data_IF_395415646930
#
_entry.id   IF_395415646930
#
_cell.length_a   1.000
_cell.length_b   1.000
_cell.length_c   1.000
_cell.angle_alpha   90.00
_cell.angle_beta   90.00
_cell.angle_gamma   90.00
#
_symmetry.space_group_name_H-M   'P 1'
#
loop_
_entity.id
_entity.type
_entity.pdbx_description
1 polymer ?
#
# COMPACT_ATOMS: atom_id res chain seq x y z
N UNK A 1 -4.15 -75.45 -62.53
CA UNK A 1 -4.71 -74.54 -63.38
C UNK A 1 -5.39 -73.48 -63.45
N UNK A 2 -4.29 -72.42 -63.17
CA UNK A 2 -5.52 -71.10 -62.94
C UNK A 2 -4.84 -70.41 -63.48
N UNK A 3 -5.45 -69.25 -64.39
CA UNK A 3 -5.32 -68.15 -65.54
C UNK A 3 -4.03 -67.02 -64.43
N UNK A 4 -3.03 -66.73 -64.86
CA UNK A 4 -2.14 -65.47 -64.72
C UNK A 4 -2.74 -64.47 -65.21
N UNK A 5 -3.65 -63.18 -64.56
CA UNK A 5 -3.71 -61.64 -64.99
C UNK A 5 -2.94 -61.32 -64.85
N UNK A 6 -2.30 -60.75 -66.56
CA UNK A 6 -1.55 -59.62 -66.70
C UNK A 6 -2.62 -58.36 -66.53
N UNK A 7 -1.38 -57.41 -65.72
CA UNK A 7 -1.85 -56.00 -65.10
C UNK A 7 -1.24 -55.82 -66.17
N UNK A 8 -2.04 -54.65 -67.18
CA UNK A 8 -2.31 -53.91 -67.93
C UNK A 8 -1.73 -52.24 -67.24
N UNK A 9 -0.30 -52.09 -67.67
CA UNK A 9 0.18 -50.92 -67.31
C UNK A 9 -0.14 -49.90 -68.41
N UNK A 10 -1.31 -48.96 -67.80
CA UNK A 10 -1.88 -47.94 -67.85
C UNK A 10 -0.86 -46.83 -68.08
N UNK A 11 -0.49 -45.95 -69.53
CA UNK A 11 0.66 -44.94 -69.74
C UNK A 11 -0.15 -44.15 -69.27
N UNK A 12 1.07 -43.47 -68.18
CA UNK A 12 0.05 -41.70 -67.61
C UNK A 12 -0.01 -41.20 -68.61
N UNK A 13 -1.15 -40.20 -68.95
CA UNK A 13 -1.61 -39.17 -69.58
C UNK A 13 -0.22 -38.30 -69.77
N UNK A 14 0.34 -37.95 -70.58
CA UNK A 14 1.49 -36.87 -70.92
C UNK A 14 0.53 -35.34 -70.33
N UNK A 15 0.78 -34.43 -69.29
CA UNK A 15 -0.07 -33.32 -68.64
C UNK A 15 0.52 -32.24 -69.64
N UNK A 16 -0.66 -31.76 -70.15
CA UNK A 16 -0.61 -30.01 -71.63
C UNK A 16 -0.02 -29.25 -70.57
N UNK A 17 1.06 -28.80 -71.41
CA UNK A 17 2.15 -27.58 -70.56
C UNK A 17 0.98 -26.53 -70.04
N UNK A 18 0.10 -26.07 -71.34
CA UNK A 18 -0.37 -25.01 -70.80
C UNK A 18 -1.32 -25.03 -69.41
N UNK A 19 -1.80 -26.27 -68.71
CA UNK A 19 -2.39 -27.01 -67.69
C UNK A 19 -1.56 -26.45 -66.72
N UNK A 20 -0.13 -26.40 -66.84
CA UNK A 20 0.96 -26.23 -65.89
C UNK A 20 1.10 -25.34 -65.56
N UNK A 21 1.17 -24.25 -66.78
CA UNK A 21 1.66 -22.80 -66.43
C UNK A 21 0.42 -22.33 -65.86
N UNK A 22 -1.04 -22.99 -66.03
CA UNK A 22 -2.01 -22.07 -65.10
C UNK A 22 -2.08 -22.22 -64.04
N UNK A 23 -1.95 -23.33 -63.45
CA UNK A 23 -1.75 -23.65 -62.43
C UNK A 23 -0.70 -23.06 -61.56
N UNK A 24 0.77 -23.00 -62.22
CA UNK A 24 1.20 -22.08 -61.61
C UNK A 24 0.82 -20.74 -60.94
N UNK A 25 0.49 -20.20 -61.90
CA UNK A 25 -0.39 -18.89 -62.57
C UNK A 25 -0.60 -18.47 -61.08
N UNK A 26 -1.77 -19.35 -60.96
CA UNK A 26 -2.80 -19.33 -59.82
C UNK A 26 -2.14 -19.47 -58.06
N UNK A 27 -1.13 -20.42 -58.29
CA UNK A 27 -0.32 -20.46 -57.07
C UNK A 27 0.54 -19.21 -56.63
N UNK A 28 0.94 -18.24 -57.78
CA UNK A 28 1.57 -17.18 -57.73
C UNK A 28 1.01 -15.87 -57.35
N UNK A 29 -0.87 -15.96 -58.03
CA UNK A 29 -1.40 -15.07 -57.42
C UNK A 29 -1.98 -15.09 -56.19
N UNK A 30 -2.37 -16.27 -55.62
CA UNK A 30 -2.84 -16.63 -54.21
C UNK A 30 -1.52 -16.57 -53.16
N UNK A 31 -0.34 -16.41 -53.75
CA UNK A 31 0.52 -16.85 -52.32
C UNK A 31 1.04 -15.19 -52.38
N UNK A 32 0.77 -13.93 -53.83
CA UNK A 32 1.06 -12.89 -53.57
C UNK A 32 0.02 -12.03 -52.84
N UNK A 33 -1.42 -12.75 -52.84
CA UNK A 33 -2.49 -12.37 -52.19
C UNK A 33 -2.46 -12.72 -50.78
N UNK A 34 -2.26 -13.45 -49.87
CA UNK A 34 -1.52 -13.96 -48.73
C UNK A 34 -0.58 -13.20 -48.05
N UNK A 35 0.73 -13.22 -48.65
CA UNK A 35 1.52 -11.97 -48.46
C UNK A 35 0.28 -10.55 -48.49
N UNK A 36 0.16 -9.96 -49.55
CA UNK A 36 -0.45 -8.80 -49.07
C UNK A 36 -1.39 -8.57 -47.51
N UNK A 37 -2.45 -10.28 -47.69
CA UNK A 37 -3.03 -10.21 -46.37
C UNK A 37 -2.22 -10.24 -45.43
N UNK A 38 -0.91 -10.83 -44.66
CA UNK A 38 -0.22 -10.94 -43.68
C UNK A 38 0.61 -9.68 -43.73
N UNK A 39 1.08 -9.02 -44.77
CA UNK A 39 1.46 -7.42 -44.52
C UNK A 39 0.48 -6.60 -43.47
N UNK A 40 -0.86 -6.32 -44.08
CA UNK A 40 -1.98 -5.44 -43.65
C UNK A 40 -2.23 -6.23 -41.72
N UNK A 41 -2.50 -7.15 -42.05
CA UNK A 41 -2.53 -7.76 -40.32
C UNK A 41 -1.07 -7.13 -39.67
N UNK A 42 0.17 -7.58 -39.94
CA UNK A 42 1.32 -6.88 -39.42
C UNK A 42 1.32 -5.57 -39.05
N UNK A 43 0.92 -5.13 -40.16
CA UNK A 43 0.95 -3.43 -39.80
C UNK A 43 -0.66 -2.73 -38.95
N UNK A 44 -1.49 -3.64 -39.01
CA UNK A 44 -2.44 -3.26 -37.93
C UNK A 44 -2.08 -3.86 -36.85
N UNK A 45 -1.46 -4.82 -36.67
CA UNK A 45 -0.79 -5.40 -35.08
C UNK A 45 -0.08 -3.83 -34.71
N UNK A 46 1.12 -3.67 -35.32
CA UNK A 46 1.95 -2.62 -35.11
C UNK A 46 0.98 -1.23 -35.40
N UNK A 47 0.08 -0.77 -35.54
CA UNK A 47 -0.77 0.77 -35.53
C UNK A 47 -1.38 0.40 -33.68
N UNK A 48 -1.78 -0.91 -33.69
CA UNK A 48 -2.69 -1.40 -32.37
C UNK A 48 -1.74 -1.21 -30.98
N UNK A 49 -0.57 -1.93 -31.65
CA UNK A 49 1.05 -1.54 -30.33
C UNK A 49 1.10 -0.39 -30.00
N UNK A 50 1.44 0.75 -31.15
CA UNK A 50 1.82 2.06 -31.19
C UNK A 50 0.94 2.81 -30.72
N UNK A 51 -1.21 2.80 -31.04
CA UNK A 51 -1.46 3.24 -30.23
C UNK A 51 -2.03 2.65 -28.60
N UNK A 52 -1.42 1.92 -28.30
CA UNK A 52 -1.73 1.01 -27.02
C UNK A 52 -0.97 1.82 -26.10
N UNK A 53 -1.91 2.92 -25.48
CA UNK A 53 -1.39 4.05 -24.35
C UNK A 53 -0.47 3.03 -23.34
N UNK A 54 -1.69 1.78 -23.18
CA UNK A 54 -1.21 1.35 -21.95
C UNK A 54 0.26 0.77 -22.11
N UNK A 55 1.00 0.29 -23.31
CA UNK A 55 2.30 -0.33 -23.17
C UNK A 55 3.10 -0.29 -22.21
N UNK A 56 3.18 1.16 -22.02
CA UNK A 56 3.94 1.52 -20.76
C UNK A 56 4.06 0.26 -19.76
N UNK A 57 3.02 -0.28 -19.34
CA UNK A 57 2.24 -1.24 -18.28
C UNK A 57 3.40 -2.45 -18.16
N UNK A 58 3.22 -2.75 -19.45
CA UNK A 58 4.20 -3.90 -20.22
C UNK A 58 5.82 -3.71 -19.49
N UNK A 59 6.55 -2.54 -19.64
CA UNK A 59 7.80 -2.80 -19.76
C UNK A 59 7.88 -2.68 -18.54
N UNK A 60 8.96 -3.48 -17.85
CA UNK A 60 9.25 -4.28 -16.17
C UNK A 60 10.29 -2.69 -15.98
N UNK A 61 10.92 -1.60 -16.66
CA UNK A 61 11.58 -1.28 -16.36
C UNK A 61 10.67 0.39 -15.54
N UNK A 62 9.42 0.78 -16.28
CA UNK A 62 8.92 1.93 -15.71
C UNK A 62 8.07 1.04 -14.86
N UNK A 63 7.32 0.07 -14.60
CA UNK A 63 6.59 -0.76 -13.56
C UNK A 63 6.53 -1.34 -12.47
N UNK A 64 8.20 -1.54 -12.28
CA UNK A 64 8.37 -2.65 -11.50
C UNK A 64 7.49 -4.04 -10.98
N UNK A 65 7.94 -4.99 -10.27
CA UNK A 65 7.30 -5.63 -10.13
C UNK A 65 5.90 -5.84 -10.82
N UNK A 66 5.02 -4.13 -10.58
CA UNK A 66 3.87 -4.52 -11.35
C UNK A 66 3.81 -3.89 -12.71
N UNK A 67 4.84 -5.03 -14.12
CA UNK A 67 4.31 -4.94 -14.85
C UNK A 67 3.25 -6.15 -15.37
N UNK A 68 2.17 -5.59 -16.21
CA UNK A 68 1.28 -6.32 -17.00
C UNK A 68 2.26 -7.72 -18.64
N UNK A 69 1.64 -8.69 -19.00
CA UNK A 69 2.08 -9.16 -19.66
C UNK A 69 1.66 -8.17 -21.39
N UNK A 70 2.57 -7.99 -22.03
CA UNK A 70 2.39 -7.34 -23.25
C UNK A 70 1.55 -8.37 -24.13
N UNK A 71 0.22 -7.54 -24.52
CA UNK A 71 -0.20 -8.44 -25.85
C UNK A 71 0.51 -9.24 -27.20
N UNK A 72 0.21 -10.30 -27.04
CA UNK A 72 0.58 -11.18 -28.40
C UNK A 72 0.15 -10.36 -29.37
N UNK A 73 1.29 -10.28 -30.72
CA UNK A 73 0.56 -9.91 -31.72
C UNK A 73 -0.74 -10.49 -32.57
N UNK A 74 -1.08 -11.55 -31.86
CA UNK A 74 -2.52 -12.42 -32.53
C UNK A 74 -3.82 -11.65 -31.72
N UNK A 75 -3.54 -11.49 -30.42
CA UNK A 75 -4.76 -10.98 -29.88
C UNK A 75 -4.85 -9.04 -29.84
N UNK A 76 -3.42 -8.53 -30.32
CA UNK A 76 -3.68 -7.21 -30.82
C UNK A 76 -3.90 -6.72 -32.23
N UNK A 77 -3.70 -8.18 -33.21
CA UNK A 77 -4.54 -7.71 -34.45
C UNK A 77 -6.61 -7.74 -34.34
N UNK A 78 -7.02 -8.42 -32.76
CA UNK A 78 -8.10 -8.64 -32.74
C UNK A 78 -8.77 -7.33 -31.70
N UNK A 79 -8.02 -5.97 -31.55
CA UNK A 79 -8.11 -4.95 -31.13
C UNK A 79 -8.15 -5.01 -29.43
N UNK A 80 -7.60 -6.06 -28.81
CA UNK A 80 -7.27 -6.34 -27.57
C UNK A 80 -6.13 -5.49 -27.06
N UNK A 81 -6.16 -4.63 -26.18
CA UNK A 81 -5.46 -3.71 -25.82
C UNK A 81 -4.84 -4.31 -24.33
N UNK A 82 -3.38 -3.77 -24.11
CA UNK A 82 -2.51 -4.03 -22.57
C UNK A 82 -4.24 -3.97 -21.45
N UNK A 83 -4.05 -4.99 -20.66
CA UNK A 83 -4.80 -4.90 -19.56
C UNK A 83 -4.45 -3.52 -18.37
N UNK A 84 -5.42 -3.20 -17.90
CA UNK A 84 -4.92 -1.87 -17.11
C UNK A 84 -4.24 -2.68 -16.07
N UNK A 85 -3.73 -1.79 -15.61
CA UNK A 85 -2.60 -1.90 -14.28
C UNK A 85 -3.38 -1.55 -12.97
N UNK A 86 -3.66 -2.31 -12.51
CA UNK A 86 -4.36 -2.19 -10.78
C UNK A 86 -3.36 -2.86 -9.66
N UNK A 87 -3.59 -1.62 -9.16
CA UNK A 87 -2.62 -1.66 -7.78
C UNK A 87 -3.73 -1.23 -6.96
N UNK A 88 -3.01 -1.65 -5.68
CA UNK A 88 -3.97 -1.48 -3.89
C UNK A 88 -3.99 0.11 -4.02
N UNK A 89 -4.43 0.58 -3.45
CA UNK A 89 -5.34 2.08 -3.14
C UNK A 89 -3.84 2.25 -1.96
N UNK A 90 -3.58 3.46 -2.35
CA UNK A 90 -2.59 4.58 -0.71
C UNK A 90 -3.42 3.65 0.62
N UNK A 91 -4.74 4.14 0.77
CA UNK A 91 -5.83 3.61 2.09
C UNK A 91 -5.37 2.11 2.43
N UNK A 92 -5.71 1.16 1.15
CA UNK A 92 -5.08 0.13 1.65
C UNK A 92 -3.76 0.05 1.92
N UNK A 93 -3.09 0.39 1.63
CA UNK A 93 -1.42 -0.02 2.37
C UNK A 93 -0.79 0.68 3.80
N UNK A 94 -1.89 1.82 3.83
CA UNK A 94 -1.91 2.55 5.27
C UNK A 94 -3.02 1.69 5.89
N UNK A 95 -3.93 1.06 5.90
CA UNK A 95 -4.63 0.18 6.17
C UNK A 95 -3.93 -0.85 7.00
N UNK A 96 -3.10 -1.30 6.18
CA UNK A 96 -2.05 -2.93 6.43
C UNK A 96 -0.71 -2.22 7.55
N UNK A 97 -0.39 -1.07 7.25
CA UNK A 97 0.52 -0.10 8.35
C UNK A 97 -0.16 -0.19 9.35
N UNK A 98 -1.35 0.11 9.63
CA UNK A 98 -2.19 0.59 10.82
C UNK A 98 -2.21 -0.85 11.30
N UNK A 99 -2.34 -2.07 10.71
CA UNK A 99 -2.36 -3.61 11.29
C UNK A 99 -0.77 -4.11 11.66
N UNK A 100 -0.20 -2.79 11.43
CA UNK A 100 1.38 -3.12 11.57
C UNK A 100 2.20 -4.04 10.81
N UNK A 101 1.72 -4.43 9.35
CA UNK A 101 2.56 -5.42 8.56
C UNK A 101 3.47 -4.66 7.70
N UNK A 102 3.96 -3.34 7.66
CA UNK A 102 4.85 -2.57 7.87
C UNK A 102 4.92 -1.34 8.28
N UNK A 103 6.34 -0.66 8.53
CA UNK A 103 6.57 0.13 9.15
C UNK A 103 7.18 1.43 8.56
N UNK A 104 7.30 2.65 8.86
CA UNK A 104 7.66 3.94 8.28
C UNK A 104 9.22 3.49 7.94
N UNK A 105 9.94 2.84 8.57
CA UNK A 105 11.24 2.34 8.42
C UNK A 105 11.40 1.35 6.69
N UNK A 106 10.28 0.93 6.64
CA UNK A 106 10.03 0.11 5.31
C UNK A 106 10.48 1.36 4.17
N UNK A 107 10.23 2.07 4.29
CA UNK A 107 10.70 3.25 3.10
C UNK A 107 12.12 3.85 3.18
N UNK A 108 12.82 3.56 4.15
CA UNK A 108 14.45 3.93 4.05
C UNK A 108 14.97 3.52 3.17
N UNK A 109 14.64 2.19 2.88
CA UNK A 109 15.37 1.70 1.77
C UNK A 109 14.47 1.63 -0.11
N UNK A 110 14.21 2.60 -0.07
CA UNK A 110 13.14 2.73 -1.24
C UNK A 110 14.34 3.28 -2.54
N UNK A 111 14.28 4.82 -2.09
CA UNK A 111 15.24 5.36 -3.38
C UNK A 111 16.68 5.27 -3.19
N UNK A 112 17.38 4.24 -2.84
CA UNK A 112 18.64 4.86 -3.88
C UNK A 112 18.65 4.91 -5.19
N UNK A 113 17.79 5.17 -6.18
CA UNK A 113 17.33 5.40 -7.51
C UNK A 113 16.46 6.49 -7.66
N UNK A 114 16.78 7.57 -8.68
CA UNK A 114 15.85 8.57 -9.17
C UNK A 114 14.87 8.01 -10.33
N UNK A 115 14.19 7.26 -9.86
CA UNK A 115 13.27 6.88 -10.47
C UNK A 115 12.05 7.32 -11.19
N UNK A 116 11.84 7.47 -12.23
CA UNK A 116 10.95 8.38 -12.87
C UNK A 116 9.53 8.12 -12.34
N UNK A 117 9.16 7.31 -11.83
CA UNK A 117 7.95 6.53 -10.96
C UNK A 117 8.23 6.49 -9.61
N UNK A 118 8.00 7.43 -8.75
CA UNK A 118 7.83 7.61 -7.81
C UNK A 118 7.08 6.57 -6.71
N UNK A 119 5.72 5.97 -7.26
CA UNK A 119 4.75 5.57 -6.57
C UNK A 119 5.17 4.11 -6.65
N UNK A 120 6.13 3.76 -7.72
CA UNK A 120 6.50 1.93 -7.87
C UNK A 120 7.44 1.83 -6.62
N UNK A 121 7.89 2.84 -6.47
CA UNK A 121 9.26 2.69 -5.67
C UNK A 121 8.94 2.36 -4.21
N UNK A 122 7.57 3.46 -3.43
CA UNK A 122 7.19 3.09 -2.39
C UNK A 122 6.45 1.60 -2.46
N UNK A 123 5.68 1.31 -3.16
CA UNK A 123 4.71 0.26 -3.62
C UNK A 123 5.99 -0.95 -3.55
N UNK A 124 6.74 -1.34 -3.70
CA UNK A 124 7.76 -1.90 -4.18
C UNK A 124 8.63 -2.09 -2.57
N UNK A 125 8.78 -1.24 -2.12
CA UNK A 125 9.51 -1.64 -0.52
C UNK A 125 8.44 -1.93 0.59
N UNK A 126 6.87 -0.90 0.56
CA UNK A 126 6.10 -1.28 1.54
C UNK A 126 5.77 -2.90 1.43
N UNK A 127 5.63 -3.40 -0.34
CA UNK A 127 5.13 -4.49 -0.29
C UNK A 127 6.24 -5.50 -0.36
N UNK A 128 7.56 -5.64 -0.19
CA UNK A 128 8.49 -6.08 0.23
C UNK A 128 8.84 -6.38 1.15
N UNK A 129 7.75 -5.13 2.18
CA UNK A 129 8.21 -5.50 4.30
C UNK A 129 6.91 -6.56 4.42
N UNK A 130 5.66 -6.10 3.78
CA UNK A 130 4.83 -7.70 3.86
C UNK A 130 5.24 -8.33 3.61
N UNK A 131 5.62 -9.16 2.56
CA UNK A 131 6.11 -10.23 2.10
C UNK A 131 6.95 -10.81 2.81
N UNK A 132 8.09 -10.08 3.20
CA UNK A 132 9.34 -10.54 4.35
C UNK A 132 8.41 -10.89 5.69
N UNK A 133 7.67 -10.18 5.94
CA UNK A 133 6.97 -10.55 7.36
C UNK A 133 5.96 -11.47 7.62
N UNK A 134 5.54 -11.68 6.95
CA UNK A 134 4.09 -13.06 6.59
C UNK A 134 4.65 -14.41 5.81
N UNK A 135 5.14 -15.41 6.01
CA UNK A 135 5.18 -16.06 5.31
C UNK A 135 3.78 -16.55 4.25
N UNK A 136 3.76 -17.32 3.20
CA UNK A 136 2.69 -17.01 1.90
C UNK A 136 1.54 -17.83 2.51
N UNK A 137 1.60 -18.88 3.49
CA UNK A 137 0.77 -19.41 4.04
C UNK A 137 0.12 -18.90 5.41
N UNK A 138 0.58 -17.78 5.96
CA UNK A 138 0.30 -16.92 7.04
C UNK A 138 -0.61 -15.54 6.55
N UNK A 139 -0.62 -15.57 5.01
CA UNK A 139 -1.08 -14.60 4.32
C UNK A 139 -2.65 -14.70 4.72
N UNK A 140 -3.79 -13.58 5.11
CA UNK A 140 -5.04 -13.14 4.95
C UNK A 140 -6.03 -14.21 3.99
N UNK A 141 -7.06 -14.64 3.74
CA UNK A 141 -7.92 -15.36 2.99
C UNK A 141 -8.25 -14.51 1.73
N UNK A 142 -8.48 -12.91 2.20
CA UNK A 142 -8.98 -12.23 1.15
C UNK A 142 -7.45 -12.13 -0.16
N UNK A 143 -6.30 -11.91 0.61
CA UNK A 143 -5.13 -11.88 -0.44
C UNK A 143 -5.06 -12.86 -1.27
N UNK A 144 -5.13 -13.56 -0.79
CA UNK A 144 -4.97 -15.52 -1.24
C UNK A 144 -6.01 -15.82 -2.29
N UNK A 145 -7.50 -14.77 -1.91
CA UNK A 145 -8.74 -15.07 -3.16
C UNK A 145 -8.40 -14.01 -3.86
N UNK A 146 -7.44 -12.99 -3.66
CA UNK A 146 -7.21 -11.69 -4.93
C UNK A 146 -5.72 -12.02 -5.61
N UNK A 147 -6.17 -12.97 -6.87
CA UNK A 147 -5.08 -13.02 -7.53
C UNK A 147 -3.90 -11.62 -8.04
N UNK A 148 -4.34 -10.66 -7.86
CA UNK A 148 -3.60 -9.10 -8.05
C UNK A 148 -2.57 -9.26 -6.67
N UNK A 149 -3.06 -9.06 -6.05
CA UNK A 149 -1.81 -9.25 -4.39
C UNK A 149 -1.69 -10.47 -4.31
N UNK A 150 -2.06 -11.42 -4.70
CA UNK A 150 -1.19 -12.18 -4.18
C UNK A 150 0.26 -12.75 -5.75
N UNK A 151 -0.42 -11.83 -6.88
CA UNK A 151 0.62 -11.74 -7.70
C UNK A 151 1.91 -10.68 -7.18
N UNK A 152 1.58 -9.86 -7.04
CA UNK A 152 2.71 -8.40 -6.30
C UNK A 152 3.26 -9.06 -5.41
N UNK A 153 2.53 -9.76 -4.50
CA UNK A 153 3.95 -10.16 -3.23
C UNK A 153 4.33 -11.28 -3.89
N UNK A 154 4.45 -12.56 -4.00
CA UNK A 154 4.87 -13.25 -4.64
C UNK A 154 6.39 -12.66 -6.15
N UNK A 155 5.68 -12.09 -6.91
CA UNK A 155 6.86 -10.88 -7.42
C UNK A 155 7.84 -10.55 -6.49
N UNK A 156 7.41 -9.67 -5.76
CA UNK A 156 8.55 -8.91 -5.25
C UNK A 156 8.85 -9.77 -3.60
N UNK A 157 8.74 -11.38 -3.63
CA UNK A 157 8.83 -11.78 -2.59
C UNK A 157 10.21 -12.68 -3.72
N UNK A 158 10.13 -12.75 -5.04
CA UNK A 158 11.17 -13.44 -5.77
C UNK A 158 12.31 -12.48 -5.93
N UNK A 159 13.34 -13.35 -5.80
CA UNK A 159 14.63 -12.50 -6.01
C UNK A 159 15.27 -12.84 -7.47
N UNK A 160 13.98 -13.28 -7.97
CA UNK A 160 14.70 -13.33 -10.09
C UNK A 160 14.12 -12.34 -10.61
N UNK A 161 14.64 -10.82 -10.33
CA UNK A 161 14.23 -9.55 -10.26
C UNK A 161 15.90 -9.08 -11.55
N UNK A 162 15.72 -9.90 -11.89
CA UNK A 162 17.09 -9.90 -13.20
C UNK A 162 17.39 -8.45 -14.16
N UNK A 163 16.37 -7.35 -13.83
CA UNK A 163 16.32 -6.20 -15.07
C UNK A 163 15.97 -5.19 -13.75
N UNK A 164 15.81 -4.96 -12.62
CA UNK A 164 15.53 -3.95 -11.95
C UNK A 164 16.06 -2.86 -10.62
N UNK A 165 16.14 -1.79 -10.95
CA UNK A 165 16.77 -0.79 -10.12
C UNK A 165 16.78 -1.16 -8.98
N UNK A 166 16.29 -1.97 -8.33
CA UNK A 166 16.54 -2.12 -6.69
C UNK A 166 17.44 -3.64 -7.10
N UNK A 167 18.67 -3.41 -6.99
CA UNK A 167 19.72 -4.05 -6.93
C UNK A 167 19.14 -5.44 -6.55
N UNK A 168 19.46 -6.76 -6.79
CA UNK A 168 19.14 -8.00 -5.89
C UNK A 168 19.95 -7.61 -4.44
N UNK A 169 20.85 -7.12 -4.75
CA UNK A 169 21.88 -7.11 -3.44
C UNK A 169 20.78 -5.84 -2.18
N UNK A 170 20.19 -5.04 -2.65
CA UNK A 170 19.06 -4.36 -1.78
C UNK A 170 18.10 -5.04 -1.19
N UNK A 171 17.46 -6.14 -1.95
CA UNK A 171 16.47 -6.80 -1.07
C UNK A 171 16.83 -7.83 -0.30
N UNK A 172 18.48 -8.39 -1.05
CA UNK A 172 19.22 -8.79 -0.09
C UNK A 172 19.50 -8.41 1.46
N UNK A 173 19.94 -6.95 1.10
CA UNK A 173 20.18 -5.86 2.31
C UNK A 173 18.79 -5.63 2.82
N UNK A 174 18.45 -5.77 2.86
CA UNK A 174 16.60 -5.56 3.39
C UNK A 174 16.53 -7.11 4.16
N UNK A 175 16.79 -8.32 3.36
CA UNK A 175 16.44 -9.54 4.05
C UNK A 175 17.83 -9.41 5.33
N UNK A 176 19.24 -9.24 5.06
CA UNK A 176 19.94 -9.31 5.50
C UNK A 176 20.09 -8.47 6.92
N UNK A 177 19.46 -6.90 6.87
CA UNK A 177 18.97 -6.06 7.69
C UNK A 177 18.30 -6.63 8.90
N UNK A 178 17.54 -7.52 8.29
CA UNK A 178 16.11 -7.53 8.95
C UNK A 178 16.99 -9.04 9.71
N UNK A 179 17.60 -10.25 8.91
CA UNK A 179 18.04 -11.19 9.51
C UNK A 179 19.19 -11.03 10.68
N UNK A 180 20.11 -9.87 10.39
CA UNK A 180 21.21 -9.61 11.08
C UNK A 180 20.98 -8.79 12.10
N UNK A 181 19.79 -8.66 12.32
CA UNK A 181 18.77 -8.12 13.31
C UNK A 181 19.44 -6.50 13.82
N UNK A 182 19.57 -5.65 12.46
CA UNK A 182 19.96 -4.46 12.27
C UNK A 182 18.81 -2.99 12.55
N UNK A 183 17.61 -3.95 12.05
CA UNK A 183 16.60 -3.33 12.08
C UNK A 183 15.20 -4.04 12.65
N UNK A 184 15.36 -3.93 14.08
CA UNK A 184 14.46 -4.76 14.72
C UNK A 184 13.07 -3.89 14.51
N UNK A 185 12.24 -4.42 14.01
CA UNK A 185 10.95 -3.54 14.01
C UNK A 185 9.86 -3.96 14.88
N UNK A 186 10.33 -2.76 15.64
CA UNK A 186 9.82 -1.98 17.37
C UNK A 186 8.31 -1.71 17.02
N UNK A 187 7.49 -2.81 16.06
CA UNK A 187 6.11 -2.47 16.08
C UNK A 187 5.51 -3.50 16.97
N UNK A 188 5.32 -3.15 18.48
CA UNK A 188 5.02 -3.58 19.59
C UNK A 188 3.08 -3.62 19.19
N UNK A 189 2.45 -4.95 19.07
CA UNK A 189 1.34 -5.19 19.12
C UNK A 189 0.59 -4.05 20.34
N UNK A 190 -0.14 -3.27 19.88
CA UNK A 190 -1.01 -2.62 20.74
C UNK A 190 -1.93 -3.75 21.67
N UNK A 191 -2.52 -3.54 23.13
CA UNK A 191 -2.67 -4.57 23.50
C UNK A 191 -4.67 -5.18 23.25
N UNK A 192 -4.82 -5.94 23.30
CA UNK A 192 -6.51 -6.23 23.35
C UNK A 192 -7.51 -4.96 23.93
N UNK A 193 -8.21 -4.65 24.38
CA UNK A 193 -8.93 -3.74 25.03
C UNK A 193 -9.58 -5.07 25.90
N UNK A 194 -9.76 -4.76 27.34
CA UNK A 194 -10.17 -5.82 28.15
C UNK A 194 -11.94 -5.77 27.15
N UNK A 195 -12.41 -6.97 27.33
CA UNK A 195 -13.75 -6.92 26.44
C UNK A 195 -14.51 -5.98 27.51
N UNK A 196 -15.46 -5.35 26.86
CA UNK A 196 -16.63 -4.73 27.33
C UNK A 196 -16.90 -6.22 28.19
N UNK A 197 -17.22 -6.41 29.52
CA UNK A 197 -18.39 -6.95 29.88
C UNK A 197 -19.42 -6.82 29.51
N UNK A 198 -20.19 -8.01 28.72
CA UNK A 198 -21.21 -7.74 28.20
C UNK A 198 -22.35 -7.20 28.89
N UNK A 199 -22.40 -5.92 28.77
CA UNK A 199 -23.78 -5.14 29.49
C UNK A 199 -24.70 -5.78 28.46
N UNK A 200 -25.35 -6.29 28.57
CA UNK A 200 -26.66 -6.79 27.97
C UNK A 200 -27.00 -5.70 26.56
N UNK A 201 -26.50 -5.15 25.65
CA UNK A 201 -26.76 -4.77 24.79
C UNK A 201 -27.88 -5.83 23.51
N UNK A 202 -28.92 -5.81 23.81
CA UNK A 202 -29.75 -6.09 23.41
C UNK A 202 -30.10 -6.37 21.90
N UNK A 203 -29.99 -7.82 21.25
CA UNK A 203 -29.68 -8.28 20.19
C UNK A 203 -30.75 -7.67 19.18
N UNK A 204 -30.66 -6.19 18.95
CA UNK A 204 -31.67 -5.29 18.13
C UNK A 204 -30.91 -4.75 17.36
N UNK A 205 -29.43 -4.42 17.86
CA UNK A 205 -28.66 -3.74 16.55
C UNK A 205 -27.90 -4.77 15.57
N UNK A 206 -29.00 -5.16 14.81
CA UNK A 206 -28.56 -6.16 13.74
C UNK A 206 -29.29 -4.86 12.77
N UNK A 207 -28.92 -4.11 13.05
CA UNK A 207 -28.48 -2.93 11.44
C UNK A 207 -28.10 -3.78 10.13
N UNK A 208 -29.42 -3.42 9.62
CA UNK A 208 -29.47 -4.76 8.05
C UNK A 208 -28.11 -3.74 7.54
N UNK A 209 -27.24 -4.33 7.60
CA UNK A 209 -26.30 -4.20 6.48
C UNK A 209 -26.59 -5.05 5.08
N UNK A 210 -27.17 -4.79 4.68
CA UNK A 210 -27.75 -5.50 3.34
C UNK A 210 -26.14 -6.18 2.63
N UNK A 211 -26.75 -6.81 1.98
CA UNK A 211 -25.71 -7.67 0.96
C UNK A 211 -25.00 -6.81 0.07
N UNK A 212 -25.15 -5.58 0.50
CA UNK A 212 -23.72 -4.60 -0.41
C UNK A 212 -22.56 -5.10 -0.40
N UNK A 213 -22.14 -5.46 -1.20
CA UNK A 213 -21.07 -5.91 -1.50
C UNK A 213 -20.33 -6.04 -1.03
N UNK A 214 -19.04 -7.03 0.03
CA UNK A 214 -18.13 -7.01 0.70
C UNK A 214 -17.03 -6.07 0.24
N UNK A 215 -17.35 -4.59 0.86
CA UNK A 215 -16.23 -3.74 0.98
C UNK A 215 -14.89 -4.33 0.96
N UNK A 216 -14.07 -4.62 -0.09
CA UNK A 216 -12.82 -5.31 0.05
C UNK A 216 -11.97 -4.00 0.40
N UNK A 217 -11.31 -4.92 1.91
CA UNK A 217 -10.51 -3.62 2.70
C UNK A 217 -9.08 -4.39 2.03
N UNK A 218 -8.09 -3.05 2.81
CA UNK A 218 -6.62 -3.63 2.41
C UNK A 218 -6.33 -3.48 1.13
N UNK A 219 -4.73 -4.46 1.24
CA UNK A 219 -4.56 -4.53 -0.23
C UNK A 219 -5.56 -4.87 -1.61
N UNK A 220 -6.58 -5.70 -0.66
CA UNK A 220 -8.00 -5.90 -1.94
C UNK A 220 -8.16 -4.90 -2.83
N UNK A 221 -8.59 -3.51 -1.83
CA UNK A 221 -8.89 -2.37 -2.49
C UNK A 221 -8.02 -2.00 -3.69
N UNK A 222 -8.38 -2.22 -4.37
CA UNK A 222 -7.46 -1.62 -6.39
C UNK A 222 -7.84 -0.48 -6.97
N UNK A 223 -6.57 0.26 -7.22
CA UNK A 223 -6.99 1.37 -7.97
C UNK A 223 -7.00 1.26 -9.45
N UNK A 224 -6.83 1.74 -10.82
CA UNK A 224 -6.97 1.36 -12.06
C UNK A 224 -5.08 2.98 -11.95
N UNK A 225 -4.48 2.27 -12.91
CA UNK A 225 -3.24 3.15 -12.82
C UNK A 225 -3.55 4.35 -14.04
N UNK A 226 -3.21 5.69 -13.77
CA UNK A 226 -3.48 6.42 -15.10
C UNK A 226 -2.17 6.70 -16.23
N UNK A 227 -2.15 7.34 -17.38
CA UNK A 227 -1.32 7.84 -17.77
C UNK A 227 -1.68 9.34 -17.85
N UNK A 228 -0.43 10.00 -17.32
CA UNK A 228 -0.29 11.20 -17.02
C UNK A 228 0.99 11.84 -17.93
N UNK A 229 1.03 12.56 -18.81
CA UNK A 229 2.23 12.79 -19.77
C UNK A 229 3.42 12.15 -19.70
N UNK A 230 2.66 10.58 -20.00
CA UNK A 230 3.28 9.63 -20.72
C UNK A 230 4.06 8.60 -19.55
N UNK A 231 4.11 9.31 -18.38
CA UNK A 231 3.89 8.56 -16.95
C UNK A 231 2.73 7.75 -15.72
N UNK A 232 2.81 6.46 -15.58
CA UNK A 232 1.76 6.01 -14.84
C UNK A 232 1.57 6.59 -13.80
N UNK A 233 0.48 7.15 -13.55
CA UNK A 233 0.27 7.93 -12.15
C UNK A 233 -1.07 6.71 -11.22
N UNK A 234 -1.32 7.30 -9.92
CA UNK A 234 -2.22 6.74 -9.06
C UNK A 234 -3.29 7.71 -8.66
N UNK A 235 -4.10 7.60 -8.58
CA UNK A 235 -5.13 8.76 -7.95
C UNK A 235 -5.05 8.55 -6.60
N UNK A 236 -4.70 9.48 -5.73
CA UNK A 236 -4.67 10.15 -4.39
C UNK A 236 -5.89 10.92 -3.97
N UNK A 237 -6.23 10.43 -2.76
CA UNK A 237 -6.74 11.65 -1.85
C UNK A 237 -6.12 12.53 -1.00
N UNK A 238 -6.84 13.82 -0.56
CA UNK A 238 -6.52 14.93 0.11
C UNK A 238 -5.73 13.57 1.75
N UNK A 239 -6.45 13.14 1.99
CA UNK A 239 -6.88 12.63 3.32
C UNK A 239 -5.24 11.55 2.87
N UNK A 240 -5.68 10.73 1.91
CA UNK A 240 -4.16 9.38 2.02
C UNK A 240 -3.12 10.53 1.55
N UNK A 241 -2.98 11.42 0.62
CA UNK A 241 -1.41 12.11 1.02
C UNK A 241 -1.56 12.71 2.24
N UNK A 242 -2.40 13.50 2.89
CA UNK A 242 -1.92 14.31 4.42
C UNK A 242 -1.25 13.03 5.13
N UNK A 243 -2.39 11.74 5.23
CA UNK A 243 -1.45 10.69 6.14
C UNK A 243 -0.32 10.13 5.74
N UNK A 244 0.28 9.87 4.44
CA UNK A 244 1.19 9.67 3.73
C UNK A 244 2.71 10.36 4.34
N UNK A 245 1.96 11.59 4.00
CA UNK A 245 3.12 12.97 4.84
C UNK A 245 3.23 12.69 6.26
N UNK A 246 2.48 12.40 7.50
CA UNK A 246 2.45 12.23 8.64
C UNK A 246 3.06 10.83 8.47
N UNK A 247 2.72 9.77 8.23
CA UNK A 247 3.95 8.38 8.27
C UNK A 247 5.11 8.61 7.76
N UNK A 248 5.40 9.76 6.94
CA UNK A 248 6.78 10.01 6.88
C UNK A 248 7.41 11.14 7.28
N UNK A 249 6.38 11.66 8.39
CA UNK A 249 7.29 12.72 9.48
C UNK A 249 7.45 14.12 8.41
N UNK A 250 6.79 13.90 7.47
CA UNK A 250 6.78 15.17 6.37
C UNK A 250 6.17 17.11 6.93
N UNK A 251 6.44 17.91 7.33
CA UNK A 251 6.04 18.85 7.42
C UNK A 251 5.65 19.72 6.04
N UNK A 252 5.13 20.18 5.42
CA UNK A 252 4.70 20.73 4.24
C UNK A 252 4.74 22.38 4.43
N UNK A 253 5.70 22.81 3.91
CA UNK A 253 6.09 24.40 3.36
C UNK A 253 5.09 24.40 2.01
N UNK A 254 4.63 25.51 2.31
CA UNK A 254 3.82 26.45 1.21
C UNK A 254 4.98 27.57 0.55
N UNK A 255 5.68 26.80 -0.96
CA UNK A 255 6.30 28.21 -1.17
C UNK A 255 5.63 29.35 -1.77
N UNK A 256 5.55 30.40 -1.41
CA UNK A 256 5.05 31.78 -1.57
C UNK A 256 4.75 31.98 -2.74
N UNK A 257 3.14 32.30 -3.14
CA UNK A 257 2.67 32.64 -4.07
C UNK A 257 2.44 31.25 -5.27
N UNK A 258 3.13 30.55 -5.26
CA UNK A 258 3.06 29.36 -6.06
C UNK A 258 1.59 28.21 -5.48
N UNK A 259 1.41 27.60 -6.44
CA UNK A 259 0.43 26.51 -6.18
C UNK A 259 1.49 25.04 -6.21
N UNK A 260 3.53 25.80 -4.86
CA UNK A 260 3.67 24.15 -5.10
C UNK A 260 4.30 23.85 -3.57
N UNK A 261 3.84 22.64 -3.31
CA UNK A 261 3.90 22.56 -1.66
C UNK A 261 4.95 21.66 -1.67
N UNK A 262 6.43 21.77 -1.15
CA UNK A 262 7.62 20.90 -0.53
C UNK A 262 7.36 20.42 1.01
N UNK A 263 7.74 19.18 1.05
CA UNK A 263 8.16 18.86 2.67
C UNK A 263 9.12 17.39 2.51
N UNK A 264 10.21 17.66 3.81
CA UNK A 264 11.13 16.91 4.11
C UNK A 264 10.87 16.44 5.03
N UNK A 265 10.81 14.55 5.40
CA UNK A 265 10.26 13.78 6.32
C UNK A 265 11.34 12.78 6.72
N UNK A 266 11.27 11.95 7.73
CA UNK A 266 11.95 10.77 7.85
C UNK A 266 12.53 10.34 7.01
N UNK A 267 13.69 9.47 6.76
CA UNK A 267 14.50 8.54 6.07
C UNK A 267 14.73 9.22 4.73
N UNK A 268 15.40 10.62 4.66
CA UNK A 268 15.60 11.54 3.61
C UNK A 268 14.76 11.52 2.94
N UNK A 269 13.39 11.56 2.92
CA UNK A 269 11.93 11.62 2.10
C UNK A 269 11.80 13.06 1.89
N UNK A 270 11.53 13.74 0.61
CA UNK A 270 11.22 14.82 0.13
C UNK A 270 9.47 14.26 -0.15
N UNK A 271 8.45 15.46 -0.52
CA UNK A 271 7.49 15.10 -1.23
C UNK A 271 7.21 16.41 -1.68
N UNK A 272 6.94 16.74 -3.10
CA UNK A 272 6.81 17.69 -3.73
C UNK A 272 5.29 17.35 -4.50
N UNK A 273 4.71 18.73 -3.94
CA UNK A 273 3.35 18.45 -4.51
C UNK A 273 3.07 19.76 -5.53
N UNK A 274 3.03 19.88 -6.87
CA UNK A 274 2.63 20.88 -7.48
C UNK A 274 1.21 20.79 -8.19
N UNK A 275 0.67 22.16 -8.81
CA UNK A 275 -0.34 21.92 -9.72
C UNK A 275 -0.01 22.50 -10.84
N UNK A 276 -0.31 21.64 -12.13
CA UNK A 276 -0.02 22.28 -13.03
C UNK A 276 -1.29 21.77 -14.34
N UNK A 277 -1.70 22.21 -15.18
CA UNK A 277 -2.09 21.52 -16.40
C UNK A 277 -3.58 21.42 -15.41
N UNK A 278 -4.28 22.37 -14.82
CA UNK A 278 -5.56 21.67 -14.08
C UNK A 278 -5.23 20.60 -13.48
N UNK A 279 -4.21 19.78 -13.10
CA UNK A 279 -3.83 18.90 -12.53
C UNK A 279 -3.06 18.63 -10.90
N UNK A 280 -3.28 18.28 -9.76
CA UNK A 280 -2.15 18.15 -8.62
C UNK A 280 -1.34 17.08 -8.90
N UNK A 281 -0.11 17.24 -8.99
CA UNK A 281 0.81 16.07 -9.05
C UNK A 281 1.71 16.13 -8.07
N UNK A 282 1.95 14.69 -7.29
CA UNK A 282 2.85 14.58 -6.21
C UNK A 282 4.60 13.74 -6.93
N UNK A 283 4.76 14.14 -6.35
CA UNK A 283 6.15 13.03 -6.22
C UNK A 283 7.09 13.02 -4.74
N UNK A 284 7.75 11.76 -4.96
CA UNK A 284 8.03 11.34 -3.60
C UNK A 284 9.37 10.93 -4.40
N UNK A 285 10.23 11.56 -3.62
CA UNK A 285 12.05 11.92 -3.93
C UNK A 285 12.70 11.61 -2.30
N UNK A 286 13.80 10.66 -2.67
CA UNK A 286 14.22 10.16 -1.53
C UNK A 286 15.96 11.71 -1.61
N UNK A 287 15.95 12.28 -0.85
CA UNK A 287 17.54 12.79 -1.02
C UNK A 287 18.47 12.07 -0.27
N UNK A 288 19.83 12.01 -1.13
CA UNK A 288 21.10 11.39 -0.68
C UNK A 288 21.53 11.39 0.88
N UNK A 289 21.46 10.38 1.51
CA UNK A 289 21.76 10.42 3.06
C UNK A 289 23.07 10.05 3.60
N UNK A 290 23.34 11.15 4.43
CA UNK A 290 25.06 10.79 5.05
C UNK A 290 24.60 9.15 6.03
N UNK A 291 25.85 8.45 5.91
CA UNK A 291 25.68 6.86 6.88
C UNK A 291 25.59 7.25 8.08
N UNK A 292 25.83 8.81 8.87
CA UNK A 292 25.70 9.15 10.11
C UNK A 292 23.63 9.10 10.04
N UNK A 293 22.85 9.11 9.39
CA UNK A 293 21.65 9.39 8.99
C UNK A 293 20.66 8.34 9.11
N UNK A 294 21.41 7.01 8.70
CA UNK A 294 21.08 6.27 8.09
C UNK A 294 20.53 5.47 9.86
N UNK A 295 19.28 4.61 9.44
CA UNK A 295 17.83 4.43 10.00
C UNK A 295 18.79 3.56 11.87
N UNK A 296 18.81 4.16 13.14
CA UNK A 296 18.97 2.97 14.15
C UNK A 296 18.57 1.63 14.34
N UNK A 297 18.35 0.78 15.00
CA UNK A 297 17.99 -0.17 15.57
C UNK A 297 16.42 0.21 16.19
N UNK A 298 15.30 0.00 15.60
CA UNK A 298 13.80 0.04 15.62
C UNK A 298 13.47 1.55 15.59
N UNK A 299 14.22 2.28 14.70
CA UNK A 299 13.83 3.73 13.95
C UNK A 299 12.68 4.09 13.03
N UNK A 300 11.51 2.88 13.14
CA UNK A 300 10.52 2.84 12.72
C UNK A 300 8.84 2.68 13.54
N UNK A 301 7.92 2.79 13.15
CA UNK A 301 7.10 3.52 13.96
C UNK A 301 5.78 2.68 12.85
N UNK A 302 4.03 2.60 13.65
CA UNK A 302 3.18 2.32 12.91
C UNK A 302 2.54 3.28 12.42
N UNK A 303 2.06 3.12 11.39
CA UNK A 303 1.11 4.20 10.80
C UNK A 303 0.06 4.89 11.13
N UNK A 304 -0.44 3.79 12.25
CA UNK A 304 -1.23 4.26 13.24
C UNK A 304 -1.05 4.92 14.31
N UNK A 305 0.39 4.43 14.71
CA UNK A 305 0.79 5.01 15.91
C UNK A 305 1.49 6.70 15.35
N UNK A 306 1.78 7.01 14.13
CA UNK A 306 2.04 8.41 13.70
C UNK A 306 0.85 9.20 13.26
N UNK A 307 0.03 8.75 12.92
CA UNK A 307 -1.28 9.05 13.17
C UNK A 307 -2.07 9.89 14.59
N UNK A 308 -2.24 8.92 15.04
CA UNK A 308 -2.25 9.14 16.53
C UNK A 308 -1.56 10.09 17.06
N UNK A 309 -0.35 10.16 17.11
CA UNK A 309 0.56 10.95 17.42
C UNK A 309 0.58 11.87 16.95
N UNK A 310 0.26 12.54 15.77
CA UNK A 310 0.41 14.18 15.13
C UNK A 310 -0.88 14.36 15.29
N UNK A 311 -1.87 13.80 15.48
CA UNK A 311 -3.51 14.21 16.03
C UNK A 311 -2.96 14.52 17.67
N UNK A 312 -2.63 14.50 18.13
CA UNK A 312 -2.19 14.72 19.97
C UNK A 312 -3.05 13.49 20.60
N UNK A 313 -2.94 12.53 20.00
CA UNK A 313 -3.29 10.92 20.57
C UNK A 313 -1.98 10.05 21.30
N UNK A 314 -2.65 9.16 22.28
CA UNK A 314 -1.23 8.19 22.35
C UNK A 314 -2.42 6.89 22.14
N UNK A 315 -2.09 5.86 21.08
CA UNK A 315 -3.10 4.96 21.26
C UNK A 315 -2.51 3.78 22.13
N UNK A 316 -3.38 2.71 22.96
CA UNK A 316 -2.55 2.03 24.22
C UNK A 316 -3.39 0.45 23.77
N UNK A 317 -4.44 0.43 23.21
CA UNK A 317 -5.12 -0.59 22.77
C UNK A 317 -5.84 -0.51 21.77
N UNK A 318 -6.31 -1.85 20.77
CA UNK A 318 -6.34 -1.70 19.77
C UNK A 318 -7.34 -3.03 19.65
N UNK A 319 -8.05 -3.00 18.86
CA UNK A 319 -9.36 -4.48 18.08
C UNK A 319 -9.01 -4.47 16.43
N UNK A 320 -10.00 -5.13 16.01
CA UNK A 320 -10.12 -5.00 14.58
C UNK A 320 -10.77 -3.91 14.04
N UNK A 321 -11.69 -3.23 14.74
CA UNK A 321 -12.63 -2.31 14.32
C UNK A 321 -12.24 -1.17 15.22
N UNK A 322 -11.76 -1.05 16.45
CA UNK A 322 -11.47 0.11 16.53
C UNK A 322 -10.14 0.54 17.76
N UNK A 323 -10.08 1.38 18.15
CA UNK A 323 -8.78 1.99 18.84
C UNK A 323 -8.78 2.49 20.48
N UNK A 324 -8.65 2.20 21.39
CA UNK A 324 -8.66 3.12 22.56
C UNK A 324 -7.30 3.65 22.67
N UNK A 325 -7.27 5.20 22.66
CA UNK A 325 -6.38 6.19 22.76
C UNK A 325 -6.56 7.03 24.25
N UNK A 326 -5.37 7.75 24.52
CA UNK A 326 -5.86 8.90 25.56
C UNK A 326 -5.44 10.39 24.58
N UNK A 327 -6.55 10.73 24.85
CA UNK A 327 -5.76 12.30 23.47
C UNK A 327 -5.26 13.80 24.73
N UNK A 328 -4.40 13.92 24.38
CA UNK A 328 -3.25 14.80 25.66
C UNK A 328 -3.74 16.47 25.53
N UNK A 329 -4.88 16.64 25.93
CA UNK A 329 -5.09 17.87 26.17
C UNK A 329 -4.46 18.34 27.34
N UNK A 330 -4.32 20.10 27.28
CA UNK A 330 -4.17 20.87 28.26
C UNK A 330 -3.83 20.29 29.62
N UNK A 331 -5.30 19.93 29.84
CA UNK A 331 -5.81 19.09 31.22
C UNK A 331 -5.17 17.82 31.12
N UNK A 332 -4.83 16.78 30.74
CA UNK A 332 -4.53 15.97 30.36
C UNK A 332 -2.96 15.74 30.56
N UNK A 333 -2.38 16.72 30.12
CA UNK A 333 -1.16 16.89 30.11
C UNK A 333 -0.61 17.66 31.27
N UNK A 334 -1.20 18.60 31.81
CA UNK A 334 -0.59 18.88 33.30
C UNK A 334 -1.23 17.82 34.10
N UNK A 335 -2.10 16.87 34.44
CA UNK A 335 -2.07 15.42 35.27
C UNK A 335 -1.24 14.46 34.94
N UNK A 336 -1.05 14.15 33.95
CA UNK A 336 0.33 13.25 33.49
C UNK A 336 1.31 14.06 34.12
N UNK A 337 1.88 15.42 33.77
CA UNK A 337 3.37 15.39 34.43
C UNK A 337 3.02 15.63 36.12
N UNK A 338 2.00 15.49 36.53
CA UNK A 338 1.54 15.50 37.94
C UNK A 338 1.48 14.03 38.27
N UNK A 339 1.47 13.12 37.87
CA UNK A 339 1.78 11.48 37.93
C UNK A 339 0.05 11.60 38.30
N UNK A 340 -1.07 12.36 37.90
CA UNK A 340 -2.53 12.18 37.87
C UNK A 340 -3.21 10.76 37.00
N UNK A 341 -4.45 10.51 37.22
CA UNK A 341 -4.83 9.43 36.30
C UNK A 341 -6.30 9.82 35.55
N UNK A 342 -6.54 9.38 34.09
CA UNK A 342 -7.03 9.90 33.14
C UNK A 342 -8.46 8.72 33.22
N UNK A 343 -9.33 9.55 33.15
CA UNK A 343 -10.47 9.35 32.82
C UNK A 343 -11.47 9.36 31.72
N UNK A 344 -12.19 8.50 31.08
CA UNK A 344 -13.04 8.76 29.96
C UNK A 344 -14.29 9.78 30.37
N UNK A 345 -13.81 10.90 29.74
CA UNK A 345 -15.00 11.93 29.81
C UNK A 345 -16.22 11.91 28.69
N UNK A 346 -16.03 11.39 27.77
CA UNK A 346 -17.56 10.48 26.61
C UNK A 346 -18.06 11.46 25.73
N UNK A 347 -17.00 12.64 25.98
CA UNK A 347 -17.75 13.68 24.64
C UNK A 347 -16.33 13.98 23.49
N UNK A 348 -16.88 14.59 22.51
CA UNK A 348 -16.38 14.71 21.71
C UNK A 348 -14.68 15.56 21.31
N UNK A 349 -13.59 14.26 20.72
CA UNK A 349 -12.71 14.50 20.96
C UNK A 349 -12.07 15.79 20.21
N UNK A 350 -12.95 16.69 19.94
CA UNK A 350 -12.29 18.04 19.25
C UNK A 350 -11.49 17.73 17.90
N UNK A 351 -11.64 18.98 16.82
CA UNK A 351 -10.76 19.05 15.71
C UNK A 351 -10.18 17.88 15.04
N UNK A 352 -8.74 18.07 15.62
CA UNK A 352 -7.84 16.68 15.65
C UNK A 352 -8.09 15.62 15.53
N UNK A 353 -8.49 14.78 16.42
CA UNK A 353 -9.76 13.82 16.42
C UNK A 353 -10.46 13.60 15.21
N UNK A 354 -11.38 14.52 14.66
CA UNK A 354 -12.48 14.49 13.83
C UNK A 354 -11.12 14.48 12.59
N UNK A 355 -10.24 15.02 12.47
CA UNK A 355 -9.11 15.17 11.41
C UNK A 355 -8.66 13.96 11.13
N UNK A 356 -8.10 13.12 12.00
CA UNK A 356 -7.93 11.46 12.71
C UNK A 356 -8.67 10.22 12.09
N UNK A 357 -9.96 10.52 11.92
CA UNK A 357 -11.34 9.97 11.60
C UNK A 357 -11.72 9.60 10.07
N UNK A 358 -10.99 10.97 9.29
CA UNK A 358 -10.95 11.23 7.99
C UNK A 358 -9.84 10.02 7.70
N UNK A 359 -9.07 10.43 8.19
CA UNK A 359 -7.51 9.53 7.48
C UNK A 359 -7.72 8.16 7.06
N UNK A 360 -7.23 7.60 6.34
CA UNK A 360 -7.24 6.46 5.41
C UNK A 360 -6.95 5.22 6.57
N UNK A 361 -7.96 3.67 6.89
CA UNK A 361 -7.35 3.11 7.25
C UNK A 361 -7.79 3.51 8.84
N UNK A 362 -8.71 4.43 9.02
CA UNK A 362 -9.58 4.39 10.49
C UNK A 362 -10.63 3.98 10.97
N UNK A 363 -10.09 3.46 12.04
CA UNK A 363 -11.17 2.95 12.64
C UNK A 363 -11.77 3.60 13.64
N UNK A 364 -12.95 2.98 14.69
CA UNK A 364 -13.56 3.68 15.90
C UNK A 364 -12.84 4.34 16.15
N UNK A 365 -12.17 5.88 16.92
CA UNK A 365 -11.52 5.64 17.92
C UNK A 365 -12.21 6.04 19.00
N UNK A 366 -11.92 5.65 20.26
CA UNK A 366 -12.73 6.00 21.17
C UNK A 366 -11.34 6.87 22.37
N UNK A 367 -11.30 7.94 22.43
CA UNK A 367 -10.33 8.94 23.20
C UNK A 367 -10.93 9.78 24.05
N UNK A 368 -9.82 9.04 25.01
CA UNK A 368 -9.86 9.47 26.60
C UNK A 368 -9.36 10.70 26.86
N UNK A 369 -9.88 11.61 27.58
CA UNK A 369 -9.01 12.52 28.10
C UNK A 369 -9.60 13.73 29.52
N UNK A 370 -10.12 12.65 30.19
CA UNK A 370 -10.68 13.06 31.20
C UNK A 370 -9.24 13.40 32.32
N UNK A 371 -9.69 14.13 33.12
CA UNK A 371 -9.13 13.83 34.30
C UNK A 371 -9.43 13.56 35.47
N UNK A 372 -8.99 12.64 36.84
CA UNK A 372 -9.28 12.46 37.65
C UNK A 372 -9.73 13.52 38.57
N UNK A 373 -10.42 13.96 39.22
CA UNK A 373 -10.87 15.15 40.20
C UNK A 373 -11.05 13.70 41.15
N UNK A 374 -10.20 13.40 42.51
CA UNK A 374 -10.93 12.76 43.43
C UNK A 374 -11.41 13.51 44.66
N UNK A 375 -13.24 13.07 44.34
CA UNK A 375 -13.74 13.66 45.18
C UNK A 375 -14.03 13.61 46.28
N UNK A 376 -12.23 13.37 46.91
CA UNK A 376 -12.81 13.52 48.42
C UNK A 376 -13.79 12.07 49.24
N UNK A 377 -14.24 10.91 48.85
CA UNK A 377 -14.63 9.70 49.08
C UNK A 377 -13.76 8.91 49.55
N UNK A 378 -13.12 8.23 50.24
CA UNK A 378 -12.34 7.17 50.23
C UNK A 378 -12.81 5.36 50.68
N UNK A 379 -13.64 4.48 50.34
CA UNK A 379 -13.89 3.97 50.93
C UNK A 379 -13.27 1.87 50.62
N UNK A 380 -12.21 2.54 49.25
CA UNK A 380 -11.66 1.52 48.05
C UNK A 380 -10.68 1.24 47.85
N UNK A 381 -9.93 0.39 47.77
CA UNK A 381 -8.37 0.50 47.04
C UNK A 381 -8.41 1.74 46.03
N UNK A 382 -7.17 2.53 46.38
CA UNK A 382 -7.11 3.37 45.27
C UNK A 382 -6.95 3.45 43.74
N UNK A 383 -6.94 3.89 42.71
CA UNK A 383 -6.76 3.39 41.31
C UNK A 383 -5.03 3.68 41.66
N UNK A 384 -4.69 2.82 40.57
CA UNK A 384 -3.00 2.47 40.40
C UNK A 384 -2.99 3.90 39.71
N UNK A 385 -1.04 3.75 39.96
CA UNK A 385 -0.77 5.18 39.77
C UNK A 385 -0.75 5.41 38.54
N UNK A 386 -1.03 6.69 37.76
CA UNK A 386 -1.28 6.81 36.60
C UNK A 386 -2.42 5.78 35.63
N UNK A 387 -3.45 5.60 36.28
CA UNK A 387 -4.55 4.44 35.75
C UNK A 387 -5.50 5.62 34.93
N UNK A 388 -5.94 4.86 33.99
CA UNK A 388 -6.63 5.16 32.56
C UNK A 388 -8.03 4.02 33.12
N UNK A 389 -9.38 5.12 33.56
CA UNK A 389 -9.96 5.03 34.03
C UNK A 389 -11.34 5.13 32.91
N UNK A 390 -12.32 3.91 32.72
CA UNK A 390 -13.27 4.15 31.88
C UNK A 390 -14.46 5.07 32.35
N UNK A 391 -15.43 5.26 32.29
CA UNK A 391 -16.23 6.86 32.62
C UNK A 391 -16.82 5.98 33.93
N UNK A 392 -16.96 4.97 34.46
CA UNK A 392 -17.58 4.27 35.89
C UNK A 392 -16.96 4.87 37.24
N UNK A 393 -15.36 5.26 36.96
CA UNK A 393 -14.49 5.50 37.74
C UNK A 393 -13.71 3.91 38.22
N UNK A 394 -14.52 2.66 38.42
CA UNK A 394 -13.93 1.46 38.68
C UNK A 394 -13.28 0.69 38.17
N UNK A 395 -13.51 0.62 36.22
CA UNK A 395 -13.00 -0.03 35.50
C UNK A 395 -11.58 0.71 34.76
N UNK A 396 -10.22 -0.01 35.98
CA UNK A 396 -8.97 0.02 34.87
C UNK A 396 -8.48 -0.28 33.27
N UNK A 397 -8.18 0.79 32.94
CA UNK A 397 -8.21 0.16 31.34
C UNK A 397 -6.81 0.09 31.10
N UNK A 398 -5.85 0.43 31.66
CA UNK A 398 -4.34 0.19 31.49
C UNK A 398 -4.09 1.60 32.22
N UNK A 399 -2.54 1.82 32.11
CA UNK A 399 -2.13 3.48 32.84
C UNK A 399 -1.10 3.69 31.99
N UNK A 400 -1.29 5.13 31.92
CA UNK A 400 -0.52 5.84 30.75
C UNK A 400 0.84 5.91 30.85
N UNK A 401 1.54 5.42 32.04
CA UNK A 401 3.25 5.13 31.60
C UNK A 401 3.31 3.89 30.80
N UNK A 402 2.24 2.85 30.85
CA UNK A 402 2.37 1.55 29.76
C UNK A 402 2.04 2.03 28.71
N UNK A 403 1.35 2.86 28.51
CA UNK A 403 0.74 3.54 26.81
C UNK A 403 2.26 3.93 26.17
N UNK A 404 2.90 4.61 27.18
CA UNK A 404 3.95 5.56 26.76
C UNK A 404 5.12 5.11 26.62
N UNK A 405 5.32 3.35 27.23
CA UNK A 405 6.46 2.67 26.70
C UNK A 405 6.46 1.58 25.90
N UNK A 406 5.13 1.87 25.14
CA UNK A 406 4.71 0.98 24.39
C UNK A 406 5.22 2.07 23.01
N UNK A 407 5.32 3.10 22.96
CA UNK A 407 6.29 4.10 21.85
C UNK A 407 7.51 4.07 21.65
N UNK A 408 7.55 2.90 20.73
CA UNK A 408 9.09 3.07 20.76
C UNK A 408 9.69 3.97 19.84
N UNK A 409 10.43 4.91 20.54
CA UNK A 409 11.46 6.30 20.35
C UNK A 409 13.42 4.94 19.92
N UNK A 410 13.18 4.74 18.23
CA UNK A 410 14.19 4.01 18.16
C UNK A 410 15.05 4.83 17.10
N UNK A 411 14.68 6.19 17.09
CA UNK A 411 15.70 7.75 16.41
C UNK A 411 14.81 8.36 15.82
N UNK A 412 14.00 7.79 14.46
CA UNK A 412 12.98 8.88 14.28
C UNK A 412 11.85 8.93 14.63
N UNK A 413 11.43 9.91 15.31
CA UNK A 413 10.14 10.56 15.84
C UNK A 413 8.97 10.72 14.71
N UNK A 414 7.76 10.36 14.28
CA UNK A 414 6.97 10.93 13.71
C UNK A 414 6.45 12.39 14.00
N UNK A 415 5.78 12.98 13.07
CA UNK A 415 4.88 14.40 13.36
C UNK A 415 4.44 14.00 15.07
N UNK A 416 4.65 14.75 15.84
CA UNK A 416 3.65 14.38 17.19
C UNK A 416 3.25 16.25 17.74
N UNK A 417 2.23 15.89 17.84
CA UNK A 417 1.26 16.96 18.98
C UNK A 417 2.42 18.02 19.56
N UNK A 418 2.77 19.29 19.88
CA UNK A 418 3.54 19.28 21.55
C UNK A 418 3.29 18.57 22.84
N UNK A 419 1.84 18.75 22.77
CA UNK A 419 1.45 18.24 23.84
C UNK A 419 1.65 16.81 24.35
N UNK A 420 2.03 16.03 23.02
CA UNK A 420 2.07 14.59 23.20
C UNK A 420 3.77 14.67 23.36
N UNK A 421 4.49 15.23 23.11
CA UNK A 421 6.14 15.43 22.98
C UNK A 421 6.47 16.27 24.46
N UNK A 422 5.76 16.83 24.99
CA UNK A 422 5.91 16.90 26.45
C UNK A 422 5.27 16.33 27.70
N UNK A 423 4.62 15.81 27.27
CA UNK A 423 3.83 14.31 27.91
C UNK A 423 4.98 13.13 28.15
#
# INVERSE_FOLDING_TARGET
MYPRQLIEATAAPKDDPWVVAQTVGTFLGLFAIGLAVAALLIERARRVREHDERRFTSTPAAVGCFHTKQVHWIPALFGRRTAELKVPTISGLIEEGDRGKWTSSSLDLAFESHSDHTWVTLYESILSSIASRAPSDQWPEDWRADKYVCRFLRRVGSTKHENHVIKPDSFARYLDAHETRKLVSTCRQLQKPPRPRQQNQSANATVARGKEGESKTGLCRLTSTWIVRGRACIRVTREELAALAIITGMVFTRQDRSLYLSGFGGFGLSLDVSHAEASWSAALVQGPRLPRHAPSLGAGYTTLMAKHLACGSIPFAQNRDWVVSVYVTDEVLTAIKEGGNIIDKRAFGGDSLEFLRRLPGDKFIDALYGVYEDAGVQKSPGPSFGAILHADRETELGTWPHAVAQIAFGGLVPQANPNVVEA
#
